data_IF_902526563002
#
_entry.id   IF_902526563002
#
_cell.length_a   1.000
_cell.length_b   1.000
_cell.length_c   1.000
_cell.angle_alpha   90.00
_cell.angle_beta   90.00
_cell.angle_gamma   90.00
#
_symmetry.space_group_name_H-M   'P 1'
#
loop_
_entity.id
_entity.type
_entity.pdbx_description
1 polymer ?
#
# COMPACT_ATOMS: atom_id res chain seq x y z
N UNK A 1 4.61 -41.05 6.96
CA UNK A 1 3.86 -41.74 7.11
C UNK A 1 2.54 -40.95 7.43
N UNK A 2 1.65 -41.30 6.74
CA UNK A 2 0.08 -39.85 6.62
C UNK A 2 -0.40 -40.28 7.51
N UNK A 3 -0.82 -39.35 8.52
CA UNK A 3 -1.86 -39.77 9.68
C UNK A 3 -3.51 -39.50 8.66
N UNK A 4 -4.48 -40.43 9.80
CA UNK A 4 -5.40 -40.58 9.37
C UNK A 4 -6.41 -39.21 9.52
N UNK A 5 -6.30 -38.24 10.23
CA UNK A 5 -6.83 -36.76 10.72
C UNK A 5 -5.42 -35.09 10.87
N UNK A 6 -4.78 -35.42 10.19
CA UNK A 6 -3.68 -34.51 10.07
C UNK A 6 -4.16 -33.11 10.22
N UNK A 7 -3.69 -32.37 11.36
CA UNK A 7 -3.69 -31.20 11.41
C UNK A 7 -2.65 -30.35 11.06
N UNK A 8 -2.95 -29.34 10.28
CA UNK A 8 -2.24 -27.93 9.77
C UNK A 8 -2.60 -26.81 10.20
N UNK A 9 -1.89 -26.03 11.04
CA UNK A 9 -2.38 -24.88 11.64
C UNK A 9 -1.28 -23.94 11.08
N UNK A 10 -1.79 -22.32 10.85
CA UNK A 10 -0.95 -21.36 9.99
C UNK A 10 -1.39 -20.08 11.52
N UNK A 11 -0.14 -19.52 11.55
CA UNK A 11 -0.36 -18.20 12.43
C UNK A 11 0.37 -17.33 11.92
N UNK A 12 0.04 -16.14 11.41
CA UNK A 12 0.80 -14.72 10.89
C UNK A 12 0.09 -13.44 11.01
N UNK A 13 0.79 -12.55 10.59
CA UNK A 13 0.69 -10.85 10.86
C UNK A 13 1.22 -10.41 9.52
N UNK A 14 0.07 -9.77 8.93
CA UNK A 14 0.34 -8.58 7.64
C UNK A 14 2.02 -8.74 7.58
N UNK A 15 2.48 -8.62 6.14
CA UNK A 15 3.39 -7.84 5.54
C UNK A 15 3.24 -6.92 4.64
N UNK A 16 4.79 -6.75 4.02
CA UNK A 16 4.65 -5.83 3.07
C UNK A 16 5.05 -5.95 1.93
N UNK A 17 4.96 -7.68 1.42
CA UNK A 17 5.30 -8.24 0.38
C UNK A 17 3.61 -9.00 -0.94
N UNK A 18 3.17 -7.97 -1.39
CA UNK A 18 1.66 -8.37 -2.14
C UNK A 18 1.94 -9.25 -2.74
N UNK A 19 3.10 -10.08 -3.44
CA UNK A 19 3.14 -11.62 -4.36
C UNK A 19 4.05 -12.36 -2.57
N UNK A 20 3.91 -12.63 -1.28
CA UNK A 20 4.12 -13.81 -0.63
C UNK A 20 3.09 -14.45 -0.60
N UNK A 21 3.53 -15.73 -0.10
CA UNK A 21 2.55 -16.90 -0.01
C UNK A 21 1.87 -16.22 1.16
N UNK A 22 2.39 -15.77 2.48
CA UNK A 22 1.45 -15.30 3.77
C UNK A 22 0.40 -14.30 2.91
N UNK A 23 0.36 -13.44 1.71
CA UNK A 23 -0.37 -12.99 1.11
C UNK A 23 -1.35 -13.48 0.64
N UNK A 24 -0.96 -14.25 -0.32
CA UNK A 24 -1.60 -15.60 -1.13
C UNK A 24 -2.88 -15.94 0.41
N UNK A 25 -2.29 -16.56 1.13
CA UNK A 25 -3.02 -17.35 2.51
C UNK A 25 -4.14 -16.29 2.95
N UNK A 26 -3.31 -15.25 3.15
CA UNK A 26 -4.45 -14.57 3.80
C UNK A 26 -5.90 -13.49 2.90
N UNK A 27 -5.56 -14.07 2.12
CA UNK A 27 -6.42 -13.51 0.57
C UNK A 27 -7.39 -14.52 0.53
N UNK A 28 -6.56 -15.48 0.09
CA UNK A 28 -7.41 -16.58 0.39
C UNK A 28 -8.44 -17.22 1.49
N UNK A 29 -8.17 -16.98 2.65
CA UNK A 29 -8.95 -16.73 4.10
C UNK A 29 -10.14 -16.15 4.24
N UNK A 30 -9.53 -14.81 3.78
CA UNK A 30 -11.28 -13.86 3.32
C UNK A 30 -12.09 -14.42 2.37
N UNK A 31 -11.86 -15.08 1.42
CA UNK A 31 -12.52 -15.54 0.41
C UNK A 31 -13.32 -16.86 1.22
N UNK A 32 -12.91 -17.38 1.85
CA UNK A 32 -13.71 -18.08 2.42
C UNK A 32 -14.65 -17.47 3.34
N UNK A 33 -13.85 -16.93 4.44
CA UNK A 33 -14.98 -16.08 5.54
C UNK A 33 -16.11 -15.54 4.47
N UNK A 34 -15.65 -14.59 3.75
CA UNK A 34 -16.89 -14.29 2.92
C UNK A 34 -17.94 -15.09 1.75
N UNK A 35 -17.49 -16.42 1.78
CA UNK A 35 -18.48 -17.16 1.36
C UNK A 35 -17.96 -17.30 -0.30
N UNK A 36 -17.36 -16.38 -0.75
CA UNK A 36 -17.09 -16.73 -2.37
C UNK A 36 -16.27 -17.82 -2.44
N UNK A 37 -15.45 -18.48 -1.96
CA UNK A 37 -14.52 -20.10 -2.01
C UNK A 37 -15.35 -20.73 -0.57
N UNK A 38 -16.59 -21.93 -1.20
CA UNK A 38 -16.41 -23.38 -0.30
C UNK A 38 -15.59 -23.88 -0.15
N UNK A 39 -14.88 -24.07 1.02
CA UNK A 39 -13.85 -25.12 1.92
C UNK A 39 -14.19 -25.33 3.55
N UNK A 40 -14.70 -26.89 3.09
CA UNK A 40 -15.21 -27.02 4.14
C UNK A 40 -13.92 -27.76 5.23
N UNK A 41 -12.85 -28.03 4.89
CA UNK A 41 -11.57 -28.52 5.57
C UNK A 41 -10.81 -27.20 6.08
N UNK A 42 -11.20 -26.44 5.84
CA UNK A 42 -10.88 -25.09 6.30
C UNK A 42 -11.02 -24.02 7.48
N UNK A 43 -10.66 -23.91 8.82
CA UNK A 43 -11.22 -23.07 9.34
C UNK A 43 -10.14 -21.86 9.23
N UNK A 44 -10.81 -20.61 9.07
CA UNK A 44 -10.04 -19.54 8.88
C UNK A 44 -10.89 -18.17 9.65
N UNK A 45 -9.85 -17.60 10.65
CA UNK A 45 -10.07 -16.46 11.13
C UNK A 45 -8.94 -15.17 10.95
N UNK A 46 -9.69 -14.25 10.51
CA UNK A 46 -8.69 -12.77 10.27
C UNK A 46 -9.49 -11.64 11.14
N UNK A 47 -8.19 -11.20 12.01
CA UNK A 47 -8.47 -10.13 12.99
C UNK A 47 -7.61 -8.99 12.36
N UNK A 48 -8.34 -7.83 11.46
CA UNK A 48 -7.49 -7.03 10.68
C UNK A 48 -8.33 -5.74 10.27
N UNK A 49 -8.06 -4.58 10.74
CA UNK A 49 -8.51 -3.67 9.96
C UNK A 49 -9.01 -3.72 8.75
N UNK A 50 -9.96 -2.79 8.28
CA UNK A 50 -10.08 -3.19 6.48
C UNK A 50 -8.72 -2.41 5.98
N UNK A 51 -8.28 -3.57 4.92
CA UNK A 51 -7.37 -3.29 4.06
C UNK A 51 -7.13 -2.09 3.24
N UNK A 52 -8.21 -1.13 3.34
CA UNK A 52 -8.53 0.13 1.97
C UNK A 52 -8.53 1.31 3.01
N UNK A 53 -8.46 0.86 4.75
CA UNK A 53 -8.30 2.30 5.68
C UNK A 53 -7.61 3.33 5.52
N UNK A 54 -8.02 4.56 5.39
CA UNK A 54 -7.13 5.47 5.08
C UNK A 54 -6.52 6.15 6.31
N UNK A 55 -5.19 6.73 6.33
CA UNK A 55 -4.55 6.65 7.71
C UNK A 55 -5.04 8.06 8.54
N UNK A 56 -6.07 8.55 8.03
CA UNK A 56 -6.67 9.50 8.54
C UNK A 56 -7.99 9.17 8.93
N UNK A 57 -8.43 8.32 8.85
CA UNK A 57 -9.12 7.69 9.63
C UNK A 57 -8.93 6.73 10.81
N UNK A 58 -7.63 6.18 10.37
CA UNK A 58 -7.18 5.81 12.06
C UNK A 58 -6.80 6.44 12.99
N UNK A 59 -6.31 7.79 12.56
CA UNK A 59 -5.88 8.98 13.46
C UNK A 59 -7.16 9.15 13.90
N UNK A 60 -8.13 9.27 13.41
CA UNK A 60 -9.79 10.12 13.98
C UNK A 60 -10.52 9.15 14.90
N UNK A 61 -10.23 7.65 15.03
CA UNK A 61 -10.87 6.65 15.47
C UNK A 61 -9.87 5.79 15.87
N UNK A 62 -8.78 5.75 16.63
CA UNK A 62 -7.56 4.68 16.47
C UNK A 62 -8.44 3.23 17.17
N UNK A 63 -9.27 3.75 18.50
CA UNK A 63 -9.71 2.27 18.97
C UNK A 63 -10.60 1.39 18.01
N UNK A 64 -10.83 2.26 17.23
CA UNK A 64 -12.40 1.38 16.53
C UNK A 64 -11.30 0.42 15.71
N UNK A 65 -10.28 0.82 15.20
CA UNK A 65 -9.25 -0.51 14.58
C UNK A 65 -8.67 -1.37 15.08
N UNK A 66 -8.04 -0.76 16.50
CA UNK A 66 -7.54 -1.43 17.56
C UNK A 66 -8.12 -2.71 17.70
N UNK A 67 -9.80 -2.51 18.29
CA UNK A 67 -10.56 -3.96 18.20
C UNK A 67 -11.09 -4.48 17.66
N UNK A 68 -10.89 -4.11 16.35
CA UNK A 68 -11.36 -5.14 14.89
C UNK A 68 -9.75 -6.23 14.61
N UNK A 69 -8.72 -5.61 14.67
CA UNK A 69 -7.57 -6.25 14.82
C UNK A 69 -6.75 -6.68 15.76
N UNK A 70 -7.47 -6.63 16.62
CA UNK A 70 -6.80 -7.03 18.44
C UNK A 70 -7.80 -7.60 19.39
N UNK A 71 -8.41 -8.91 19.24
CA UNK A 71 -9.45 -9.60 20.23
C UNK A 71 -9.52 -9.77 21.54
N UNK A 72 -8.07 -9.47 21.95
CA UNK A 72 -7.08 -9.28 22.95
C UNK A 72 -6.96 -7.94 23.82
N UNK A 73 -7.70 -6.99 23.52
CA UNK A 73 -7.41 -5.68 23.24
C UNK A 73 -8.16 -5.54 24.92
N UNK A 74 -7.76 -4.56 25.84
CA UNK A 74 -7.98 -4.28 26.89
C UNK A 74 -7.74 -5.93 28.43
N UNK A 75 -7.06 -6.94 27.62
CA UNK A 75 -6.88 -8.19 28.58
C UNK A 75 -5.59 -8.38 28.03
N UNK A 76 -4.57 -8.82 27.08
CA UNK A 76 -3.10 -9.18 27.21
C UNK A 76 -2.57 -7.69 26.12
N UNK A 77 -3.51 -6.92 25.33
CA UNK A 77 -3.12 -5.84 25.13
C UNK A 77 -3.31 -4.75 25.51
N UNK A 78 -2.91 -3.67 26.12
CA UNK A 78 -3.16 -2.12 27.28
C UNK A 78 -3.58 -1.35 26.27
N UNK A 79 -4.65 -0.36 26.54
CA UNK A 79 -4.70 0.73 25.90
C UNK A 79 -4.25 1.51 25.39
N UNK A 80 -3.53 2.19 26.64
CA UNK A 80 -2.55 3.22 27.04
C UNK A 80 -1.60 2.79 25.95
N UNK A 81 -1.32 1.30 26.23
CA UNK A 81 0.22 1.14 25.09
C UNK A 81 0.34 1.14 23.49
N UNK A 82 -1.08 0.95 23.19
CA UNK A 82 -1.77 0.92 22.06
C UNK A 82 -1.68 2.29 21.30
N UNK A 83 -2.12 3.33 21.71
CA UNK A 83 -2.42 4.89 21.70
C UNK A 83 -0.83 5.35 21.78
N UNK A 84 -0.22 4.58 22.85
CA UNK A 84 1.37 5.41 22.37
C UNK A 84 1.94 5.03 21.39
N UNK A 85 2.17 3.16 21.05
CA UNK A 85 2.73 2.97 19.83
C UNK A 85 2.11 3.80 18.73
N UNK A 86 0.96 3.91 18.69
CA UNK A 86 0.17 4.60 17.82
C UNK A 86 1.04 6.27 17.33
N UNK A 87 0.69 7.00 18.17
CA UNK A 87 1.59 8.58 18.64
C UNK A 87 3.34 8.74 18.56
N UNK A 88 4.09 6.97 18.56
CA UNK A 88 4.72 7.22 18.48
C UNK A 88 5.20 7.19 17.00
N UNK A 89 4.61 6.18 16.22
CA UNK A 89 4.55 5.93 15.13
C UNK A 89 4.34 6.74 13.67
N UNK A 90 3.60 8.01 14.64
CA UNK A 90 3.77 8.88 13.18
C UNK A 90 5.00 9.65 12.82
N UNK A 91 6.39 9.57 13.68
CA UNK A 91 7.12 10.23 13.33
C UNK A 91 7.76 10.06 12.38
N UNK A 92 7.14 9.42 11.41
CA UNK A 92 7.85 8.84 10.01
C UNK A 92 6.38 7.61 9.02
N UNK A 93 6.70 8.20 8.07
CA UNK A 93 6.09 7.03 7.19
C UNK A 93 5.94 5.65 7.39
N UNK A 94 7.54 5.22 7.55
CA UNK A 94 7.70 3.79 7.97
C UNK A 94 7.34 3.50 8.88
N UNK A 95 7.35 4.12 10.29
CA UNK A 95 6.86 3.69 11.48
C UNK A 95 5.07 3.42 11.53
N UNK A 96 4.13 4.24 10.87
CA UNK A 96 3.54 4.27 11.21
C UNK A 96 2.69 3.02 9.95
N UNK A 97 3.50 2.84 8.87
CA UNK A 97 3.38 1.64 8.49
C UNK A 97 3.54 0.17 8.96
N UNK A 98 4.65 0.59 9.91
CA UNK A 98 4.83 -0.53 10.37
C UNK A 98 3.71 -0.90 11.73
N UNK A 99 3.26 0.16 12.31
CA UNK A 99 2.50 0.46 13.49
C UNK A 99 0.95 -0.43 12.71
N UNK A 100 0.31 -0.09 11.25
CA UNK A 100 -0.64 -0.62 10.42
C UNK A 100 -0.56 -2.18 10.58
N UNK A 101 0.27 -2.38 10.10
CA UNK A 101 1.30 -4.21 9.80
C UNK A 101 0.93 -4.50 11.01
N UNK A 102 1.84 -4.66 11.97
CA UNK A 102 1.55 -5.54 13.53
C UNK A 102 1.00 -4.97 14.40
N UNK A 103 0.12 -3.54 14.26
CA UNK A 103 -0.80 -3.72 15.15
C UNK A 103 -2.17 -3.43 14.62
N UNK A 104 -2.38 -3.55 13.51
CA UNK A 104 -3.67 -3.40 13.00
C UNK A 104 -4.06 -4.20 11.70
N UNK A 105 -2.73 -5.38 11.80
CA UNK A 105 -2.82 -6.12 10.40
C UNK A 105 -3.45 -5.98 9.17
N UNK A 106 -2.67 -4.67 8.52
CA UNK A 106 -2.48 -3.84 7.44
C UNK A 106 -1.76 -4.48 6.61
N UNK A 107 -1.82 -4.65 5.48
CA UNK A 107 -0.77 -4.91 4.49
C UNK A 107 -0.39 -3.86 3.52
N UNK A 108 1.30 -3.30 3.31
CA UNK A 108 1.67 -2.88 3.13
C UNK A 108 2.15 -2.77 2.01
N UNK A 109 2.05 -1.89 0.60
CA UNK A 109 2.69 -2.21 -0.45
C UNK A 109 3.94 -2.38 -0.68
N UNK A 110 4.88 -1.15 0.63
CA UNK A 110 6.09 -0.98 0.44
C UNK A 110 6.35 -0.97 2.08
N UNK A 111 7.42 -1.25 2.60
CA UNK A 111 7.93 -1.03 3.92
C UNK A 111 8.28 0.00 4.03
N UNK A 112 8.83 0.50 3.00
CA UNK A 112 9.56 2.34 2.67
C UNK A 112 8.12 3.30 2.13
N UNK A 113 7.05 3.70 2.46
CA UNK A 113 6.91 4.50 1.60
C UNK A 113 7.91 5.96 1.53
N UNK A 114 7.80 6.18 0.43
CA UNK A 114 8.31 7.49 0.07
C UNK A 114 7.74 9.00 0.34
N UNK A 115 6.34 8.78 -0.22
CA UNK A 115 5.37 10.10 0.03
C UNK A 115 4.04 9.24 0.77
N UNK A 116 3.10 9.82 1.41
CA UNK A 116 1.73 9.48 1.67
C UNK A 116 0.87 9.76 0.14
N UNK A 117 0.46 8.61 0.27
CA UNK A 117 -0.73 8.24 -1.27
C UNK A 117 -1.69 9.21 -0.94
N UNK A 118 -2.42 9.79 -0.18
CA UNK A 118 -2.82 10.63 0.43
C UNK A 118 -2.61 12.08 -0.22
N UNK A 119 -1.50 12.19 -0.02
CA UNK A 119 -0.91 13.92 -0.09
C UNK A 119 -1.17 13.80 -2.12
N UNK A 120 -0.05 12.29 -2.32
CA UNK A 120 -0.28 12.33 -3.75
C UNK A 120 -1.20 12.47 -4.51
N UNK A 121 -2.74 12.04 -4.17
CA UNK A 121 -3.51 12.38 -4.58
C UNK A 121 -4.32 13.51 -4.63
N UNK A 122 -4.01 14.61 -3.40
CA UNK A 122 -4.40 15.67 -3.41
C UNK A 122 -3.70 16.67 -4.97
N UNK A 123 -2.32 16.03 -5.16
CA UNK A 123 -1.54 16.73 -6.33
C UNK A 123 -2.30 16.63 -8.03
N UNK A 124 -3.27 15.75 -7.94
CA UNK A 124 -4.06 15.20 -8.82
C UNK A 124 -4.47 16.56 -9.77
N UNK A 125 -4.34 17.04 -10.96
CA UNK A 125 -5.18 17.39 -12.01
C UNK A 125 -4.94 17.05 -13.01
N UNK A 126 -6.64 17.30 -13.65
CA UNK A 126 -6.75 16.93 -14.88
C UNK A 126 -6.63 17.59 -15.92
N UNK A 127 -5.18 17.44 -16.71
CA UNK A 127 -4.37 18.52 -17.93
C UNK A 127 -3.73 17.19 -18.77
N UNK A 128 -4.18 17.53 -20.56
CA UNK A 128 -3.62 17.11 -21.33
C UNK A 128 -2.23 17.19 -21.46
N UNK A 129 -1.55 16.76 -22.78
CA UNK A 129 -0.23 17.16 -23.14
C UNK A 129 -0.77 18.47 -24.15
N UNK A 130 -2.07 18.36 -24.81
CA UNK A 130 -2.07 19.35 -26.16
C UNK A 130 -2.57 20.71 -24.75
N UNK A 131 -2.56 20.52 -23.61
CA UNK A 131 -2.72 22.07 -22.86
C UNK A 131 -1.42 22.46 -22.35
N UNK A 132 -0.65 21.72 -22.66
CA UNK A 132 1.11 21.87 -22.65
C UNK A 132 1.78 22.49 -23.55
N UNK A 133 1.39 22.29 -24.67
CA UNK A 133 1.95 22.65 -25.92
C UNK A 133 2.36 24.00 -26.15
N UNK A 134 3.49 24.59 -26.73
CA UNK A 134 4.27 25.98 -26.64
C UNK A 134 4.20 26.52 -24.94
N UNK A 135 3.90 25.75 -24.20
CA UNK A 135 4.79 26.51 -22.94
C UNK A 135 6.23 25.97 -22.74
N UNK A 136 6.88 26.85 -21.90
CA UNK A 136 8.08 26.53 -21.55
C UNK A 136 8.16 25.64 -20.32
N UNK A 137 9.12 23.82 -20.42
CA UNK A 137 9.00 23.62 -19.49
C UNK A 137 10.50 23.16 -19.45
N UNK A 138 11.12 22.06 -18.47
CA UNK A 138 11.98 22.03 -18.01
C UNK A 138 12.30 20.08 -18.00
N UNK A 139 12.94 19.69 -18.86
CA UNK A 139 13.34 18.58 -18.65
C UNK A 139 14.12 17.54 -18.87
N UNK A 140 13.48 16.38 -17.75
CA UNK A 140 14.91 15.20 -16.78
C UNK A 140 14.81 14.26 -18.04
N UNK A 141 15.49 13.68 -17.57
CA UNK A 141 16.40 11.96 -18.46
C UNK A 141 16.57 11.23 -17.70
N UNK A 142 16.18 10.56 -17.26
CA UNK A 142 16.66 9.25 -16.56
C UNK A 142 16.93 7.97 -17.76
N UNK A 143 18.12 7.69 -18.30
CA UNK A 143 18.31 6.35 -19.29
C UNK A 143 19.17 5.34 -18.77
N UNK A 144 18.00 3.98 -19.25
CA UNK A 144 18.82 3.03 -18.23
C UNK A 144 19.11 2.23 -19.92
N UNK A 145 20.52 1.30 -20.19
CA UNK A 145 21.30 0.96 -20.95
C UNK A 145 20.45 -0.57 -21.22
N UNK A 146 20.23 -1.22 -20.55
CA UNK A 146 19.45 -3.02 -21.13
C UNK A 146 18.52 -3.28 -19.67
N UNK A 147 18.09 -3.32 -18.64
CA UNK A 147 16.81 -3.92 -17.66
C UNK A 147 16.11 -2.82 -17.24
N UNK A 148 16.50 -1.79 -16.99
CA UNK A 148 15.95 -0.67 -16.15
C UNK A 148 15.06 0.24 -16.61
N UNK A 149 13.88 1.01 -16.90
CA UNK A 149 13.08 1.62 -16.58
C UNK A 149 14.01 3.03 -17.43
N UNK A 150 13.80 4.11 -18.42
CA UNK A 150 13.96 4.86 -18.99
C UNK A 150 12.88 5.95 -18.51
N UNK A 151 12.87 6.99 -18.23
CA UNK A 151 12.08 8.03 -17.83
C UNK A 151 12.56 8.99 -18.58
N UNK A 152 11.61 10.02 -18.92
CA UNK A 152 11.53 11.24 -19.44
C UNK A 152 10.47 12.13 -18.60
N UNK A 153 10.49 13.30 -18.40
CA UNK A 153 9.92 14.00 -17.50
C UNK A 153 9.67 15.46 -17.62
N UNK A 154 8.89 15.93 -18.25
CA UNK A 154 8.27 17.39 -18.54
C UNK A 154 7.63 18.31 -17.42
N UNK A 155 8.52 19.05 -17.11
CA UNK A 155 7.58 19.78 -16.02
C UNK A 155 8.03 21.31 -16.40
N UNK A 156 6.21 21.64 -16.33
CA UNK A 156 6.11 22.76 -16.63
C UNK A 156 5.94 23.83 -15.03
N UNK A 157 6.04 25.47 -14.89
CA UNK A 157 6.09 26.20 -14.25
C UNK A 157 4.64 26.52 -14.49
N UNK A 158 3.63 26.58 -13.22
CA UNK A 158 2.10 26.86 -13.16
C UNK A 158 1.83 27.80 -12.38
N UNK A 159 0.56 28.50 -12.61
CA UNK A 159 0.41 29.34 -11.15
C UNK A 159 -1.02 28.91 -10.99
N UNK A 160 -1.14 28.40 -9.74
CA UNK A 160 -2.51 28.35 -9.14
C UNK A 160 -2.45 29.23 -8.06
N UNK A 161 -3.95 29.71 -7.95
CA UNK A 161 -4.82 30.80 -6.91
C UNK A 161 -4.46 30.20 -5.68
N UNK A 162 -3.48 30.95 -4.72
CA UNK A 162 -3.50 30.81 -3.23
C UNK A 162 -1.79 29.72 -2.84
N UNK A 163 -1.31 29.78 -4.19
CA UNK A 163 -0.34 29.05 -4.31
C UNK A 163 1.15 29.39 -4.53
N UNK A 164 2.32 29.73 -4.33
CA UNK A 164 3.69 30.95 -4.18
C UNK A 164 4.31 29.69 -5.69
N UNK A 165 4.11 28.83 -5.44
CA UNK A 165 4.58 27.87 -6.75
C UNK A 165 4.13 26.27 -7.15
N UNK A 166 3.77 26.39 -8.44
CA UNK A 166 3.05 24.89 -8.56
C UNK A 166 4.19 24.65 -10.08
N UNK A 167 3.99 23.29 -10.28
CA UNK A 167 4.40 22.81 -11.16
C UNK A 167 3.30 21.49 -12.04
N UNK A 168 3.27 21.04 -13.15
CA UNK A 168 2.69 20.71 -13.96
C UNK A 168 3.54 19.47 -14.33
N UNK A 169 3.53 18.32 -14.29
CA UNK A 169 4.38 17.16 -14.67
C UNK A 169 3.69 16.48 -15.34
N UNK A 170 4.67 16.14 -16.75
CA UNK A 170 4.36 15.17 -17.22
C UNK A 170 5.16 14.29 -17.60
N UNK A 171 5.04 13.14 -17.02
CA UNK A 171 6.10 12.14 -16.69
C UNK A 171 6.04 10.48 -17.98
N UNK A 172 6.71 10.38 -18.57
CA UNK A 172 6.99 9.37 -19.59
C UNK A 172 7.64 8.34 -19.44
N UNK A 173 7.17 7.06 -19.03
CA UNK A 173 8.10 5.53 -18.79
C UNK A 173 8.76 5.00 -19.93
N UNK A 174 9.78 4.05 -20.25
CA UNK A 174 9.55 3.52 -21.24
C UNK A 174 10.44 1.70 -20.48
N UNK A 175 9.93 0.64 -21.08
CA UNK A 175 10.65 -0.38 -20.58
C UNK A 175 10.73 -1.02 -21.67
N UNK A 176 11.88 -1.99 -21.69
CA UNK A 176 12.00 -3.21 -22.86
C UNK A 176 11.13 -4.47 -22.55
N UNK A 177 10.27 -4.15 -23.99
CA UNK A 177 9.10 -5.30 -23.98
C UNK A 177 9.57 -6.33 -23.12
N UNK A 178 10.20 -7.31 -23.58
CA UNK A 178 10.73 -8.16 -22.78
C UNK A 178 10.66 -8.72 -21.21
N UNK A 179 11.25 -6.95 -20.94
CA UNK A 179 11.40 -6.66 -18.98
C UNK A 179 9.96 -6.40 -18.95
N UNK A 180 9.07 -5.92 -19.48
CA UNK A 180 7.80 -5.76 -18.94
C UNK A 180 6.95 -7.06 -19.01
N UNK A 181 7.35 -7.88 -19.60
CA UNK A 181 6.62 -9.66 -19.91
C UNK A 181 6.75 -10.45 -18.58
N UNK A 182 8.28 -10.30 -18.18
CA UNK A 182 9.24 -10.78 -17.16
C UNK A 182 8.75 -10.18 -15.94
N UNK A 183 8.12 -8.82 -15.54
CA UNK A 183 7.69 -8.23 -14.49
C UNK A 183 6.60 -8.82 -13.64
N UNK A 184 6.84 -9.33 -12.92
CA UNK A 184 6.13 -9.91 -12.03
C UNK A 184 4.77 -8.63 -10.80
N UNK A 185 5.40 -7.73 -11.15
CA UNK A 185 4.84 -6.10 -10.71
C UNK A 185 3.10 -5.98 -11.56
N UNK A 186 1.93 -5.87 -11.20
CA UNK A 186 1.13 -5.43 -11.66
C UNK A 186 0.93 -3.91 -12.41
N UNK A 187 2.12 -3.67 -13.24
CA UNK A 187 2.09 -1.85 -13.76
C UNK A 187 1.92 -2.53 -15.30
N UNK A 188 0.74 -1.41 -15.80
CA UNK A 188 0.02 -1.83 -16.89
C UNK A 188 1.40 -1.26 -17.97
N UNK A 189 2.19 -1.85 -18.39
CA UNK A 189 3.31 -1.58 -19.21
C UNK A 189 3.45 -1.55 -20.71
N UNK A 190 2.16 -1.96 -20.64
CA UNK A 190 1.81 -2.54 -22.41
C UNK A 190 0.32 -1.84 -22.56
#
# INVERSE_FOLDING_TARGET
ISRDEPLHAEFSTAGDDPSSYGKERFDFACKVISGEVENQGLFAAVYAAPQDTKDEDIEADPMKFARMANPALGHTVDFEEFLHDMRQSKSSLHDFGQFKMYRLNVWQSSSSPYLRMSDWAKCRRDFTEEDMLGLPCAIGFDMALKWDTTAIVCVFPWQEEGRDECYRVLPYFFMPKERALMSRHQVPWL
#
